data_IF_260923302840
#
_entry.id   IF_260923302840
#
_cell.length_a   1.000
_cell.length_b   1.000
_cell.length_c   1.000
_cell.angle_alpha   90.00
_cell.angle_beta   90.00
_cell.angle_gamma   90.00
#
_symmetry.space_group_name_H-M   'P 1'
#
loop_
_entity.id
_entity.type
_entity.pdbx_description
1 polymer ?
#
# COMPACT_ATOMS: atom_id res chain seq x y z
N UNK A 1 -20.27 -6.04 15.73
CA UNK A 1 -19.56 -7.31 16.18
C UNK A 1 -18.27 -6.84 16.66
N UNK A 2 -17.86 -7.85 17.63
CA UNK A 2 -16.66 -8.01 17.82
C UNK A 2 -15.48 -8.71 16.84
N UNK A 3 -14.39 -7.84 16.76
CA UNK A 3 -13.77 -7.92 15.90
C UNK A 3 -12.12 -8.11 16.53
N UNK A 4 -11.24 -9.20 16.01
CA UNK A 4 -10.10 -9.29 16.82
C UNK A 4 -8.76 -9.23 15.45
N UNK A 5 -8.52 -8.13 15.30
CA UNK A 5 -7.60 -7.91 14.29
C UNK A 5 -6.59 -7.60 14.51
N UNK A 6 -5.15 -8.63 13.69
CA UNK A 6 -4.32 -8.94 13.74
C UNK A 6 -3.46 -8.63 12.87
N UNK A 7 -1.98 -7.69 13.26
CA UNK A 7 -1.46 -7.03 12.57
C UNK A 7 -0.08 -6.87 12.39
N UNK A 8 0.91 -7.05 11.56
CA UNK A 8 2.24 -7.72 11.84
C UNK A 8 3.22 -6.12 12.38
N UNK A 9 2.45 -5.18 11.97
CA UNK A 9 3.21 -4.04 12.55
C UNK A 9 2.21 -2.81 12.83
N UNK A 10 2.64 -1.55 13.53
CA UNK A 10 1.43 -0.51 13.57
C UNK A 10 0.63 0.03 12.18
N UNK A 11 -0.56 0.14 12.12
CA UNK A 11 -1.28 0.85 10.98
C UNK A 11 -0.55 2.66 11.20
N UNK A 12 -0.50 3.06 12.18
CA UNK A 12 0.09 4.04 12.58
C UNK A 12 1.00 4.53 13.25
N UNK A 13 2.01 5.98 12.38
CA UNK A 13 2.02 6.33 11.57
C UNK A 13 1.68 5.90 10.21
N UNK A 14 0.85 6.57 9.17
CA UNK A 14 0.51 6.06 7.84
C UNK A 14 1.25 6.58 6.91
N UNK A 15 2.70 5.79 6.77
CA UNK A 15 4.02 6.01 6.22
C UNK A 15 3.36 5.09 5.12
N UNK A 16 2.87 4.30 4.73
CA UNK A 16 2.92 3.26 3.72
C UNK A 16 1.97 3.18 3.25
N UNK A 17 1.33 2.91 1.81
CA UNK A 17 -0.34 2.66 1.46
C UNK A 17 -0.79 1.18 2.44
N UNK A 18 -0.13 0.23 2.51
CA UNK A 18 -0.62 -0.81 3.49
C UNK A 18 -1.37 -0.61 5.05
N UNK A 19 -0.44 0.45 5.96
CA UNK A 19 -0.78 1.04 6.94
C UNK A 19 -2.00 1.73 6.97
N UNK A 20 -1.76 2.82 5.82
CA UNK A 20 -3.11 3.93 5.49
C UNK A 20 -4.32 2.96 5.28
N UNK A 21 -4.55 2.30 3.94
CA UNK A 21 -5.90 1.57 4.25
C UNK A 21 -6.06 1.04 5.46
N UNK A 22 -5.41 0.12 6.35
CA UNK A 22 -5.47 -0.35 7.67
C UNK A 22 -6.42 0.48 8.38
N UNK A 23 -5.48 1.70 8.85
CA UNK A 23 -6.46 2.82 9.44
C UNK A 23 -7.19 3.40 9.36
N UNK A 24 -7.54 3.22 8.17
CA UNK A 24 -8.82 4.33 7.84
C UNK A 24 -9.86 3.13 7.65
N UNK A 25 -9.52 2.07 7.73
CA UNK A 25 -10.41 1.04 7.33
C UNK A 25 -10.96 0.10 9.03
N UNK A 26 -9.94 0.68 10.41
CA UNK A 26 -10.11 0.27 11.51
C UNK A 26 -11.09 1.61 11.80
N UNK A 27 -10.65 2.84 11.98
CA UNK A 27 -11.33 3.90 12.02
C UNK A 27 -13.07 3.93 11.42
N UNK A 28 -12.67 3.43 10.40
CA UNK A 28 -14.18 3.27 9.55
C UNK A 28 -15.50 2.25 10.36
N UNK A 29 -14.95 0.67 10.26
CA UNK A 29 -15.58 -0.15 11.43
C UNK A 29 -15.78 0.40 12.75
N UNK A 30 -14.39 1.12 13.52
CA UNK A 30 -15.13 1.44 14.75
C UNK A 30 -16.15 2.62 14.21
N UNK A 31 -16.33 3.54 13.91
CA UNK A 31 -17.33 4.55 13.53
C UNK A 31 -18.72 4.02 13.52
N UNK A 32 -18.84 2.69 12.96
CA UNK A 32 -19.52 1.51 12.33
C UNK A 32 -20.43 1.08 13.67
N UNK A 33 -19.78 1.41 14.69
CA UNK A 33 -20.41 0.87 16.13
C UNK A 33 -19.40 -0.62 16.08
N UNK A 34 -18.56 -1.18 15.34
CA UNK A 34 -17.79 -2.36 15.52
C UNK A 34 -16.83 -2.07 16.55
N UNK A 35 -16.73 -2.84 17.56
CA UNK A 35 -15.45 -3.57 18.40
C UNK A 35 -14.71 -4.15 18.06
N UNK A 36 -13.31 -3.31 18.53
CA UNK A 36 -11.89 -4.10 17.73
C UNK A 36 -11.05 -3.95 18.76
N UNK A 37 -10.69 -5.72 19.43
CA UNK A 37 -9.43 -5.43 19.79
C UNK A 37 -8.14 -5.96 18.79
N UNK A 38 -7.19 -4.90 19.15
CA UNK A 38 -6.24 -4.95 17.90
C UNK A 38 -4.71 -5.39 18.44
N UNK A 39 -4.63 -6.47 17.72
CA UNK A 39 -3.21 -7.03 18.47
C UNK A 39 -1.88 -6.59 17.26
N UNK A 40 -1.18 -6.14 17.73
CA UNK A 40 0.24 -5.66 17.00
C UNK A 40 1.54 -6.12 17.21
N UNK A 41 2.17 -6.72 16.19
CA UNK A 41 3.59 -7.71 16.62
C UNK A 41 4.42 -6.79 15.70
N UNK A 42 4.75 -5.45 15.98
CA UNK A 42 5.40 -4.74 15.45
C UNK A 42 6.99 -4.70 15.92
N UNK A 43 8.24 -4.16 14.77
CA UNK A 43 9.69 -4.18 14.94
C UNK A 43 9.72 -2.84 15.90
N UNK A 44 9.36 -2.04 15.69
CA UNK A 44 9.51 -0.52 16.16
C UNK A 44 8.86 -0.02 17.17
N UNK A 45 8.93 0.22 18.41
CA UNK A 45 8.22 0.73 19.16
C UNK A 45 7.63 1.53 19.07
N UNK A 46 6.03 1.88 19.48
CA UNK A 46 4.95 2.35 19.06
C UNK A 46 4.71 3.76 20.37
N UNK A 47 5.51 4.74 19.45
CA UNK A 47 5.33 6.03 20.73
C UNK A 47 3.95 6.19 21.57
N UNK A 48 4.11 7.07 22.67
CA UNK A 48 2.98 7.33 23.26
C UNK A 48 1.64 8.17 22.53
N UNK A 49 2.15 8.95 21.83
CA UNK A 49 1.42 9.79 21.19
C UNK A 49 0.68 9.14 19.76
N UNK A 50 1.32 7.60 19.19
CA UNK A 50 0.85 6.97 17.99
C UNK A 50 -0.20 6.13 18.54
N UNK A 51 0.23 5.60 20.11
CA UNK A 51 -0.45 4.61 20.90
C UNK A 51 -2.59 5.15 20.78
N UNK A 52 -2.07 6.86 21.80
CA UNK A 52 -3.57 7.51 22.00
C UNK A 52 -3.83 7.15 20.57
N UNK A 53 -3.57 7.60 19.26
CA UNK A 53 -4.49 7.77 18.29
C UNK A 53 -5.04 6.51 17.93
N UNK A 54 -4.32 5.59 18.15
CA UNK A 54 -4.89 3.93 18.03
C UNK A 54 -6.43 3.81 18.73
N UNK A 55 -5.96 4.03 19.92
CA UNK A 55 -6.59 3.77 21.17
C UNK A 55 -7.97 4.74 21.24
N UNK A 56 -8.13 6.00 20.42
CA UNK A 56 -9.21 6.80 20.19
C UNK A 56 -9.91 6.06 19.90
N UNK A 57 -10.02 4.64 18.87
CA UNK A 57 -11.25 4.40 17.91
C UNK A 57 -11.16 2.58 18.08
N UNK A 58 -10.16 1.70 18.84
CA UNK A 58 -10.33 0.65 18.95
C UNK A 58 -10.67 0.61 20.52
N UNK A 59 -11.46 -0.99 20.65
CA UNK A 59 -11.61 -1.10 22.49
C UNK A 59 -10.53 -1.43 23.20
N UNK A 60 -9.63 -2.17 22.93
CA UNK A 60 -8.39 -2.69 23.15
C UNK A 60 -7.12 -2.48 22.20
N UNK A 61 -6.21 -2.26 22.69
CA UNK A 61 -4.69 -2.14 21.74
C UNK A 61 -3.88 -3.20 22.60
N UNK A 62 -3.32 -3.91 22.13
CA UNK A 62 -2.47 -5.18 22.67
C UNK A 62 -1.15 -4.05 21.35
N UNK A 63 -0.13 -4.21 21.81
CA UNK A 63 1.41 -3.73 21.13
C UNK A 63 2.56 -5.08 21.37
N UNK A 64 2.87 -5.96 21.18
CA UNK A 64 3.76 -6.69 21.27
C UNK A 64 5.34 -6.83 20.53
N UNK A 65 6.28 -6.85 21.14
CA UNK A 65 7.79 -6.02 20.20
C UNK A 65 7.93 -7.76 18.93
N UNK A 66 8.32 -7.39 17.82
CA UNK A 66 8.35 -8.28 17.13
C UNK A 66 10.16 -8.62 16.78
N UNK A 67 10.99 -9.24 17.05
CA UNK A 67 12.52 -9.52 16.94
C UNK A 67 12.44 -9.12 15.41
N UNK A 68 14.24 -8.52 15.76
CA UNK A 68 14.52 -8.03 14.21
C UNK A 68 15.11 -9.36 13.04
N UNK A 69 14.81 -9.24 12.08
CA UNK A 69 15.09 -10.16 11.19
C UNK A 69 16.26 -11.16 11.26
N UNK A 70 17.48 -10.43 11.75
CA UNK A 70 18.99 -10.62 11.71
C UNK A 70 20.05 -10.84 12.84
N UNK A 71 18.95 -11.33 13.73
CA UNK A 71 19.25 -12.18 14.56
C UNK A 71 19.50 -13.57 14.08
N UNK A 72 20.72 -14.19 15.33
CA UNK A 72 21.16 -15.61 14.45
C UNK A 72 20.09 -16.62 14.57
N UNK A 73 19.39 -16.38 15.86
CA UNK A 73 18.35 -17.70 16.32
C UNK A 73 17.22 -16.89 14.69
N UNK A 74 17.15 -16.25 14.36
CA UNK A 74 16.04 -16.10 13.35
C UNK A 74 16.72 -16.80 11.96
N UNK A 75 18.28 -17.13 11.86
CA UNK A 75 18.93 -17.21 10.34
C UNK A 75 18.97 -18.59 10.63
N UNK A 76 19.35 -19.12 11.93
CA UNK A 76 19.47 -20.48 12.18
C UNK A 76 17.64 -21.48 11.90
N UNK A 77 17.41 -20.69 12.49
CA UNK A 77 15.25 -20.89 12.28
C UNK A 77 14.77 -20.90 10.66
N UNK A 78 15.54 -20.11 10.14
CA UNK A 78 15.08 -19.29 8.50
C UNK A 78 15.38 -20.35 7.76
N UNK A 79 17.19 -20.99 8.46
CA UNK A 79 17.45 -22.27 7.44
C UNK A 79 16.66 -23.66 7.63
N UNK A 80 16.48 -23.97 8.98
CA UNK A 80 16.26 -25.25 9.44
C UNK A 80 14.92 -25.23 9.68
N UNK A 81 13.77 -24.74 9.53
CA UNK A 81 12.59 -24.42 9.68
C UNK A 81 11.62 -24.79 8.57
N UNK A 82 10.67 -25.79 8.30
CA UNK A 82 9.58 -26.45 7.36
C UNK A 82 9.03 -24.91 6.54
N UNK A 83 9.41 -23.56 7.31
CA UNK A 83 8.60 -22.21 7.40
C UNK A 83 9.43 -21.42 6.42
N UNK A 84 8.49 -20.41 5.22
CA UNK A 84 9.45 -19.56 5.02
C UNK A 84 10.33 -18.49 5.87
N UNK A 85 11.49 -17.59 5.37
CA UNK A 85 12.33 -17.00 6.35
C UNK A 85 11.26 -16.22 7.35
N UNK A 86 10.49 -15.10 6.67
CA UNK A 86 9.52 -14.58 7.36
C UNK A 86 8.44 -14.88 8.20
N UNK A 87 7.76 -16.35 7.78
CA UNK A 87 6.54 -17.05 8.45
C UNK A 87 7.73 -17.00 9.48
N UNK A 88 9.19 -17.83 10.01
CA UNK A 88 9.96 -18.06 10.95
C UNK A 88 10.07 -17.03 11.85
N UNK A 89 10.07 -15.98 11.49
CA UNK A 89 10.76 -14.36 12.55
C UNK A 89 9.43 -14.52 13.24
N UNK A 90 8.16 -14.35 12.21
CA UNK A 90 6.95 -14.18 13.73
C UNK A 90 6.54 -15.80 14.27
N UNK A 91 7.28 -16.52 13.89
CA UNK A 91 6.77 -18.00 14.64
C UNK A 91 7.20 -17.72 16.06
N UNK A 92 8.73 -17.27 15.89
CA UNK A 92 9.70 -17.55 17.64
C UNK A 92 9.19 -16.58 18.56
N UNK A 93 7.70 -16.24 18.93
CA UNK A 93 6.87 -14.98 19.27
C UNK A 93 6.36 -15.98 21.13
N UNK A 94 6.72 -16.15 21.98
CA UNK A 94 6.10 -17.49 22.24
C UNK A 94 4.80 -16.41 23.00
N UNK A 95 5.20 -15.38 23.52
CA UNK A 95 4.43 -13.95 24.17
C UNK A 95 3.53 -13.78 23.13
N UNK A 96 3.53 -13.67 21.71
CA UNK A 96 2.35 -13.38 20.85
C UNK A 96 1.62 -14.31 21.07
N UNK A 97 2.14 -15.61 21.07
CA UNK A 97 0.94 -17.17 20.76
C UNK A 97 0.57 -17.37 22.41
N UNK A 98 1.19 -16.73 23.39
CA UNK A 98 0.13 -17.14 24.43
C UNK A 98 -0.66 -15.67 25.10
N UNK A 99 -0.32 -14.62 24.20
CA UNK A 99 -1.54 -13.60 24.41
C UNK A 99 -2.95 -13.61 23.12
N UNK A 100 -2.21 -14.58 22.14
CA UNK A 100 -3.44 -14.75 20.97
C UNK A 100 -4.18 -16.17 21.53
N UNK A 101 -3.46 -17.27 22.37
CA UNK A 101 -4.35 -17.96 23.08
C UNK A 101 -5.16 -17.68 23.92
N UNK A 102 -5.06 -16.33 24.92
CA UNK A 102 -5.85 -15.89 25.82
C UNK A 102 -7.21 -14.88 25.01
N UNK A 103 -6.91 -14.28 24.15
CA UNK A 103 -7.61 -13.37 22.99
C UNK A 103 -8.41 -14.51 22.97
N UNK A 104 -8.25 -15.63 22.53
CA UNK A 104 -9.31 -17.12 21.79
C UNK A 104 -10.23 -17.27 22.82
N UNK A 105 -9.90 -17.47 24.46
CA UNK A 105 -10.60 -17.81 24.93
C UNK A 105 -11.53 -16.51 25.32
N UNK A 106 -11.95 -15.53 24.71
CA UNK A 106 -13.28 -14.81 24.13
C UNK A 106 -14.15 -14.97 23.06
N UNK A 107 -15.37 -14.50 22.72
CA UNK A 107 -15.70 -15.46 21.78
C UNK A 107 -15.93 -13.78 20.78
N UNK A 108 -15.29 -13.91 19.18
CA UNK A 108 -15.26 -12.86 18.44
C UNK A 108 -16.59 -13.33 17.12
N UNK A 109 -16.76 -12.35 16.47
CA UNK A 109 -17.46 -12.67 15.55
C UNK A 109 -16.43 -12.68 14.16
N UNK A 110 -15.14 -12.04 14.26
CA UNK A 110 -14.36 -11.91 13.03
C UNK A 110 -12.86 -12.17 13.89
N UNK A 111 -12.51 -12.93 12.92
CA UNK A 111 -10.51 -12.73 13.90
C UNK A 111 -10.02 -12.57 11.98
N UNK A 112 -9.87 -11.51 12.18
CA UNK A 112 -9.06 -10.88 10.93
C UNK A 112 -7.49 -10.79 10.54
N UNK A 113 -6.64 -11.65 9.77
CA UNK A 113 -5.56 -12.08 10.04
C UNK A 113 -4.80 -10.85 8.78
N UNK A 114 -3.83 -10.54 8.89
CA UNK A 114 -3.21 -9.50 7.65
C UNK A 114 -1.90 -10.02 7.44
N UNK A 115 -1.71 -10.73 5.86
CA UNK A 115 -0.68 -10.97 5.54
C UNK A 115 -0.35 -12.48 5.67
N UNK A 116 -0.06 -13.33 4.86
CA UNK A 116 0.22 -15.08 5.30
C UNK A 116 1.45 -15.21 6.13
N UNK A 117 2.22 -13.87 5.75
CA UNK A 117 3.75 -14.35 6.55
C UNK A 117 3.37 -14.05 7.94
N UNK A 118 2.49 -13.05 8.52
CA UNK A 118 2.37 -13.22 9.88
C UNK A 118 1.36 -14.09 10.49
N UNK A 119 1.40 -15.17 9.98
CA UNK A 119 -0.06 -16.29 10.22
C UNK A 119 0.78 -16.99 11.28
N UNK A 120 1.84 -17.76 10.78
CA UNK A 120 2.51 -19.34 11.94
C UNK A 120 2.30 -18.96 13.38
N UNK A 121 2.64 -17.90 14.13
CA UNK A 121 2.01 -17.75 15.82
C UNK A 121 1.10 -18.42 16.21
N UNK A 122 -0.48 -18.21 14.99
CA UNK A 122 -1.46 -18.12 15.26
C UNK A 122 -2.15 -19.59 14.92
N UNK A 123 -1.75 -20.31 14.22
CA UNK A 123 -1.88 -21.46 13.41
C UNK A 123 -2.49 -22.39 14.48
N UNK A 124 -1.76 -22.76 15.58
CA UNK A 124 -2.50 -24.32 16.32
C UNK A 124 -2.89 -23.80 17.31
N UNK A 125 -3.11 -22.60 17.57
CA UNK A 125 -4.65 -22.02 18.46
C UNK A 125 -5.96 -21.95 17.58
N UNK A 126 -5.58 -21.40 16.87
CA UNK A 126 -6.88 -21.46 15.75
C UNK A 126 -7.49 -22.62 14.90
N UNK A 127 -6.18 -24.09 15.57
CA UNK A 127 -6.85 -25.10 14.80
C UNK A 127 -7.57 -26.28 15.70
N UNK A 128 -6.85 -25.97 17.09
CA UNK A 128 -7.09 -26.27 18.58
C UNK A 128 -8.72 -25.71 18.72
N UNK A 129 -8.87 -24.77 18.70
CA UNK A 129 -10.20 -24.11 18.82
C UNK A 129 -11.44 -23.97 17.72
N UNK A 130 -11.20 -24.67 16.47
CA UNK A 130 -11.46 -25.04 15.22
C UNK A 130 -12.02 -23.18 14.81
N UNK A 131 -11.33 -22.36 15.69
CA UNK A 131 -12.10 -20.88 14.93
C UNK A 131 -11.78 -20.32 13.22
N UNK A 132 -12.83 -19.85 12.98
CA UNK A 132 -12.51 -19.35 11.73
C UNK A 132 -12.14 -17.83 11.97
N UNK A 133 -10.88 -17.94 10.18
CA UNK A 133 -10.33 -16.32 10.47
C UNK A 133 -10.84 -15.96 9.23
N UNK A 134 -10.42 -14.51 8.70
CA UNK A 134 -10.40 -13.61 7.58
C UNK A 134 -8.95 -13.64 7.16
N UNK A 135 -8.25 -13.60 6.29
CA UNK A 135 -7.03 -13.62 6.00
C UNK A 135 -6.80 -12.51 4.83
N UNK A 136 -6.68 -11.39 5.02
CA UNK A 136 -6.34 -10.50 3.50
C UNK A 136 -4.77 -10.20 3.42
N UNK A 137 -4.86 -10.48 1.95
CA UNK A 137 -3.49 -10.33 1.20
C UNK A 137 -3.29 -8.93 0.13
N UNK A 138 -2.52 -8.09 0.94
CA UNK A 138 -2.34 -7.01 -0.19
C UNK A 138 -1.63 -7.00 -1.53
N UNK A 139 -1.15 -8.09 -1.48
CA UNK A 139 -0.03 -8.64 -2.83
C UNK A 139 -0.07 -10.20 -2.89
N UNK A 140 0.25 -10.72 -4.12
CA UNK A 140 0.68 -11.92 -3.69
C UNK A 140 2.13 -12.29 -3.60
N UNK A 141 2.24 -12.10 -2.45
CA UNK A 141 3.90 -12.40 -1.86
C UNK A 141 4.63 -13.53 -2.17
N UNK A 142 4.53 -14.28 -2.61
CA UNK A 142 4.90 -15.32 -3.15
C UNK A 142 5.56 -14.82 -4.88
N UNK A 143 4.79 -14.41 -5.44
CA UNK A 143 5.65 -13.53 -6.16
C UNK A 143 6.55 -12.69 -6.27
N UNK A 144 6.06 -11.48 -4.88
CA UNK A 144 7.03 -10.55 -4.60
C UNK A 144 8.45 -11.13 -3.99
N UNK A 145 8.40 -12.30 -3.81
CA UNK A 145 9.34 -12.95 -2.91
C UNK A 145 11.03 -12.46 -3.42
N UNK A 146 11.00 -12.03 -4.47
CA UNK A 146 12.62 -11.76 -5.35
C UNK A 146 12.85 -10.35 -4.60
N UNK A 147 11.60 -9.74 -4.72
CA UNK A 147 12.12 -7.70 -3.79
C UNK A 147 12.59 -7.46 -2.27
N UNK A 148 12.09 -9.01 -1.79
CA UNK A 148 12.64 -8.98 -0.20
C UNK A 148 13.75 -9.38 -0.12
N UNK A 149 14.73 -9.90 -1.20
CA UNK A 149 16.06 -10.56 -1.50
C UNK A 149 17.08 -9.25 -2.58
N UNK A 150 16.34 -8.54 -3.02
CA UNK A 150 17.39 -7.83 -3.86
C UNK A 150 18.55 -6.82 -3.48
N UNK A 151 18.84 -6.92 -2.35
CA UNK A 151 19.70 -6.30 -1.42
C UNK A 151 20.96 -7.48 -1.18
N UNK A 152 20.35 -8.62 -1.48
CA UNK A 152 21.50 -9.72 -1.28
C UNK A 152 22.28 -10.38 -2.03
N UNK A 153 23.54 -10.51 -2.44
CA UNK A 153 24.85 -10.81 -3.15
C UNK A 153 24.13 -12.26 -4.12
N UNK A 154 24.61 -11.88 -5.33
CA UNK A 154 24.32 -13.16 -6.24
C UNK A 154 24.57 -14.38 -5.64
N UNK A 155 25.23 -14.95 -5.06
CA UNK A 155 25.72 -16.15 -4.57
C UNK A 155 24.89 -17.27 -3.83
N UNK A 156 23.68 -15.78 -2.83
CA UNK A 156 22.40 -16.55 -2.47
C UNK A 156 21.56 -16.81 -3.57
N UNK A 157 21.39 -16.78 -4.22
CA UNK A 157 19.97 -16.78 -5.28
C UNK A 157 19.70 -18.25 -4.66
N UNK A 158 20.41 -19.51 -4.88
CA UNK A 158 20.13 -20.85 -4.48
C UNK A 158 19.01 -20.79 -3.47
N UNK A 159 19.52 -20.58 -1.98
CA UNK A 159 18.77 -19.58 -0.88
C UNK A 159 17.28 -18.90 -0.96
N UNK A 160 17.76 -18.06 -1.91
CA UNK A 160 16.25 -17.31 -1.98
C UNK A 160 15.40 -18.24 -3.23
N UNK A 161 15.56 -19.12 -3.87
CA UNK A 161 14.75 -19.77 -4.53
C UNK A 161 14.27 -21.07 -3.71
N UNK A 162 14.96 -21.40 -3.11
CA UNK A 162 14.04 -22.08 -1.52
C UNK A 162 13.44 -21.84 -0.86
N UNK A 163 14.21 -20.56 -0.51
CA UNK A 163 12.88 -19.89 0.54
C UNK A 163 11.63 -19.62 -0.58
N UNK A 164 11.62 -19.09 -1.71
CA UNK A 164 11.01 -18.80 -2.63
C UNK A 164 9.82 -19.42 -2.94
N UNK A 165 10.40 -21.10 -2.92
CA UNK A 165 9.25 -22.16 -2.91
C UNK A 165 9.14 -22.54 -1.86
N UNK A 166 9.55 -22.45 -0.50
CA UNK A 166 8.74 -22.61 0.79
C UNK A 166 7.85 -21.23 0.92
N UNK A 167 7.68 -20.61 0.65
CA UNK A 167 6.90 -19.08 0.45
C UNK A 167 5.38 -19.53 -0.13
N UNK A 168 5.71 -20.09 -1.29
CA UNK A 168 4.51 -20.16 -2.21
C UNK A 168 3.58 -21.48 -1.46
N UNK A 169 4.42 -22.76 -0.89
CA UNK A 169 3.89 -24.01 0.10
C UNK A 169 3.39 -22.82 1.04
N UNK A 170 4.18 -22.49 1.49
CA UNK A 170 3.24 -21.81 2.67
C UNK A 170 1.82 -20.70 2.13
N UNK A 171 2.17 -19.93 1.82
CA UNK A 171 0.64 -19.22 0.92
C UNK A 171 -0.06 -19.83 0.67
N UNK A 172 -0.37 -20.61 0.09
CA UNK A 172 -1.70 -21.84 -0.43
C UNK A 172 -1.88 -22.58 0.96
N UNK A 173 -1.32 -23.09 2.25
CA UNK A 173 -1.68 -23.58 3.08
C UNK A 173 -2.37 -22.61 4.01
N UNK A 174 -2.01 -21.61 3.94
CA UNK A 174 -2.49 -20.29 5.09
C UNK A 174 -3.84 -20.68 4.14
N UNK A 175 -3.67 -19.81 3.02
CA UNK A 175 -5.15 -19.26 2.02
C UNK A 175 -6.29 -20.57 2.12
N UNK A 176 -5.61 -21.33 2.12
CA UNK A 176 -7.13 -22.72 2.24
C UNK A 176 -7.15 -23.21 3.36
N UNK A 177 -6.22 -22.70 4.62
CA UNK A 177 -7.29 -22.71 5.80
C UNK A 177 -8.11 -21.49 6.23
N UNK A 178 -7.57 -20.56 5.40
CA UNK A 178 -8.89 -19.16 5.86
C UNK A 178 -10.11 -19.71 5.53
N UNK A 179 -11.12 -18.95 6.45
CA UNK A 179 -12.55 -19.28 5.92
C UNK A 179 -13.06 -18.40 4.90
N UNK A 180 -11.97 -17.68 4.69
CA UNK A 180 -12.42 -16.43 3.73
C UNK A 180 -10.80 -15.79 3.54
N UNK A 181 -10.34 -15.69 2.46
CA UNK A 181 -9.20 -14.93 1.59
C UNK A 181 -9.77 -13.67 1.10
N UNK A 182 -9.07 -12.33 0.96
CA UNK A 182 -9.28 -11.22 1.16
C UNK A 182 -8.23 -10.79 0.17
N UNK A 183 -8.75 -9.94 -1.33
CA UNK A 183 -7.48 -9.35 -2.12
C UNK A 183 -7.87 -7.79 -1.39
N UNK A 184 -6.76 -7.30 -2.64
CA UNK A 184 -6.69 -5.63 -2.26
C UNK A 184 -7.17 -4.87 -3.92
N UNK A 185 -6.70 -5.63 -5.15
CA UNK A 185 -6.94 -5.47 -6.74
C UNK A 185 -7.65 -6.86 -7.10
N UNK A 186 -8.22 -6.58 -8.51
CA UNK A 186 -8.82 -7.53 -9.31
C UNK A 186 -7.78 -8.87 -9.69
N UNK A 187 -6.97 -8.03 -10.28
CA UNK A 187 -5.44 -8.44 -10.77
C UNK A 187 -5.25 -9.53 -9.64
N UNK A 188 -4.44 -9.29 -8.40
CA UNK A 188 -4.35 -10.52 -7.13
C UNK A 188 -5.20 -11.23 -7.13
N UNK A 189 -6.38 -11.17 -6.74
CA UNK A 189 -7.59 -11.64 -6.78
C UNK A 189 -7.76 -12.85 -7.42
N UNK A 190 -7.51 -12.75 -8.83
CA UNK A 190 -7.45 -13.89 -9.85
C UNK A 190 -6.53 -14.69 -9.56
N UNK A 191 -5.10 -14.33 -9.25
CA UNK A 191 -4.20 -15.21 -8.89
C UNK A 191 -3.97 -15.96 -7.24
N UNK A 192 -4.56 -15.39 -6.57
CA UNK A 192 -5.09 -15.89 -5.17
C UNK A 192 -6.37 -16.53 -5.16
N UNK A 193 -6.91 -16.69 -5.67
CA UNK A 193 -7.93 -17.77 -6.44
C UNK A 193 -7.58 -19.30 -6.58
N UNK A 194 -6.59 -19.03 -7.45
CA UNK A 194 -6.01 -20.42 -8.01
C UNK A 194 -5.33 -20.71 -6.88
N UNK A 195 -4.23 -19.99 -5.96
CA UNK A 195 -4.00 -20.52 -4.96
C UNK A 195 -4.62 -21.06 -3.85
N UNK A 196 -5.09 -20.05 -3.24
CA UNK A 196 -6.64 -21.02 -2.37
C UNK A 196 -7.47 -22.18 -2.65
N UNK A 197 -7.47 -21.79 -4.27
CA UNK A 197 -8.61 -22.84 -4.89
C UNK A 197 -10.25 -22.86 -4.00
N UNK A 198 -10.69 -21.21 -3.86
CA UNK A 198 -11.82 -20.77 -3.83
C UNK A 198 -12.02 -19.56 -4.28
N UNK A 199 -12.96 -18.67 -3.92
CA UNK A 199 -13.21 -16.86 -4.82
C UNK A 199 -12.65 -16.43 -3.61
N UNK A 200 -11.96 -15.42 -4.36
CA UNK A 200 -11.35 -14.77 -3.62
C UNK A 200 -11.82 -13.39 -3.44
N UNK A 201 -13.04 -12.42 -2.79
CA UNK A 201 -13.30 -11.34 -2.99
C UNK A 201 -12.67 -10.33 -2.72
N UNK A 202 -12.67 -8.79 -3.34
CA UNK A 202 -11.95 -8.19 -3.51
C UNK A 202 -12.32 -6.92 -2.37
N UNK A 203 -11.43 -6.11 -1.85
CA UNK A 203 -12.04 -5.03 -0.74
C UNK A 203 -10.43 -4.10 -1.29
N UNK A 204 -10.95 -2.94 -2.37
CA UNK A 204 -10.25 -2.44 -2.73
C UNK A 204 -9.59 -1.16 -1.88
N UNK A 205 -9.01 -0.43 -2.11
CA UNK A 205 -8.11 1.15 -1.36
C UNK A 205 -8.97 2.06 -2.09
N UNK A 206 -9.46 2.80 -0.34
CA UNK A 206 -10.27 3.83 -0.92
C UNK A 206 -9.56 5.04 -0.86
N UNK A 207 -9.60 6.15 -0.84
CA UNK A 207 -9.14 7.99 0.13
C UNK A 207 -10.09 8.02 -0.34
N UNK A 208 -9.95 9.19 1.16
CA UNK A 208 -10.89 10.66 1.63
C UNK A 208 -10.85 12.00 1.11
N UNK A 209 -11.86 11.59 -0.39
CA UNK A 209 -11.80 12.74 -1.21
C UNK A 209 -12.56 14.27 -0.63
N UNK A 210 -12.80 13.84 0.91
CA UNK A 210 -13.32 15.13 0.76
C UNK A 210 -12.26 16.13 2.13
N UNK A 211 -11.29 14.80 2.34
CA UNK A 211 -9.60 15.83 2.31
C UNK A 211 -9.33 16.02 1.81
N UNK A 212 -8.82 15.37 0.99
CA UNK A 212 -8.11 16.01 -0.49
C UNK A 212 -8.41 16.66 -1.14
N UNK A 213 -10.20 17.04 -1.37
CA UNK A 213 -11.16 18.04 -2.02
C UNK A 213 -10.38 19.72 -1.54
N UNK A 214 -10.02 19.62 -0.59
CA UNK A 214 -9.88 20.72 -0.06
C UNK A 214 -8.16 21.34 -0.31
N UNK A 215 -7.42 20.82 -0.95
CA UNK A 215 -6.24 20.94 -1.84
C UNK A 215 -6.62 21.51 -3.23
N UNK A 216 -6.14 22.62 -3.69
CA UNK A 216 -6.04 23.46 -4.41
C UNK A 216 -4.61 23.76 -5.42
N UNK A 217 -4.83 22.42 -6.68
CA UNK A 217 -3.67 22.64 -7.20
C UNK A 217 -3.34 23.58 -8.06
N UNK A 218 -2.14 24.54 -8.21
CA UNK A 218 -2.05 25.24 -8.94
C UNK A 218 -1.06 25.12 -10.19
N UNK A 219 -1.96 25.18 -11.52
CA UNK A 219 -1.21 24.93 -12.64
C UNK A 219 -0.11 26.23 -13.12
N UNK A 220 0.09 27.24 -12.59
CA UNK A 220 1.04 28.22 -13.32
C UNK A 220 2.41 27.49 -12.58
N UNK A 221 2.61 26.96 -11.53
CA UNK A 221 3.68 26.77 -11.02
C UNK A 221 4.47 25.33 -11.75
N UNK A 222 4.36 24.71 -12.48
CA UNK A 222 5.31 24.06 -13.17
C UNK A 222 5.74 22.93 -12.49
N UNK A 223 4.96 22.58 -11.39
CA UNK A 223 6.09 21.95 -9.50
C UNK A 223 5.22 20.69 -10.53
N UNK A 224 5.48 19.96 -10.44
CA UNK A 224 5.76 18.10 -10.28
C UNK A 224 5.70 17.83 -9.05
N UNK A 225 4.84 16.82 -8.04
CA UNK A 225 4.49 15.97 -6.92
C UNK A 225 5.77 14.52 -7.55
N UNK A 226 6.49 14.03 -6.93
CA UNK A 226 6.94 12.70 -6.70
C UNK A 226 6.67 12.20 -5.08
N UNK A 227 5.91 11.48 -4.98
CA UNK A 227 5.63 10.62 -3.09
C UNK A 227 5.68 9.36 -3.24
N UNK A 228 6.58 8.94 -1.86
CA UNK A 228 6.78 7.24 -2.54
C UNK A 228 7.37 7.18 -0.93
N UNK A 229 7.52 6.03 -0.49
CA UNK A 229 8.26 5.41 0.60
C UNK A 229 9.30 4.47 -0.02
N UNK A 230 10.44 4.92 0.04
CA UNK A 230 11.96 4.98 -0.30
C UNK A 230 12.77 3.61 0.44
N UNK A 231 12.21 2.95 1.20
CA UNK A 231 12.44 1.97 1.87
C UNK A 231 11.60 0.36 0.80
N UNK A 232 10.89 0.81 -0.09
CA UNK A 232 10.48 -0.15 -1.29
C UNK A 232 10.83 0.60 -2.31
N UNK A 233 11.49 -0.63 -2.92
CA UNK A 233 12.79 -0.64 -4.21
C UNK A 233 12.08 0.25 -5.34
N UNK A 234 10.49 -0.47 -5.84
CA UNK A 234 9.89 0.35 -6.77
C UNK A 234 10.21 1.57 -6.55
N UNK A 235 9.68 1.93 -5.94
CA UNK A 235 10.05 4.05 -5.53
C UNK A 235 11.15 4.40 -5.80
N UNK A 236 12.19 4.19 -4.87
CA UNK A 236 13.69 4.42 -5.39
C UNK A 236 14.03 4.01 -6.87
N UNK A 237 13.42 2.93 -7.48
CA UNK A 237 13.84 2.63 -9.14
C UNK A 237 13.53 4.06 -9.41
N UNK A 238 11.82 4.62 -9.74
CA UNK A 238 11.04 4.87 -10.31
C UNK A 238 11.32 6.72 -9.91
N UNK A 239 12.03 6.81 -8.82
CA UNK A 239 12.88 8.27 -8.76
C UNK A 239 13.77 8.40 -9.28
N UNK A 240 14.94 7.60 -9.04
CA UNK A 240 16.19 7.77 -9.92
C UNK A 240 15.89 7.96 -11.09
N UNK A 241 15.16 6.96 -11.50
CA UNK A 241 15.10 7.05 -13.30
C UNK A 241 14.23 8.60 -13.66
N UNK A 242 13.38 8.89 -12.99
CA UNK A 242 12.68 10.30 -13.02
C UNK A 242 13.56 11.02 -12.96
N UNK A 243 14.80 10.95 -12.20
CA UNK A 243 15.65 12.36 -12.10
C UNK A 243 16.78 11.99 -13.15
N UNK A 244 17.33 11.38 -13.49
CA UNK A 244 18.51 10.94 -14.02
C UNK A 244 17.76 11.01 -15.95
N UNK A 245 16.77 10.08 -15.96
CA UNK A 245 16.06 10.36 -17.28
C UNK A 245 15.31 11.43 -18.06
N UNK A 246 14.04 11.25 -17.24
CA UNK A 246 12.69 12.17 -17.20
C UNK A 246 12.83 13.85 -17.44
N UNK A 247 13.51 13.96 -16.06
CA UNK A 247 13.87 15.38 -15.34
C UNK A 247 14.59 16.11 -16.43
N UNK A 248 15.58 15.51 -16.85
CA UNK A 248 16.58 16.87 -17.93
C UNK A 248 15.83 16.77 -19.39
N UNK A 249 14.72 15.20 -19.71
CA UNK A 249 14.20 16.22 -20.70
C UNK A 249 12.57 16.84 -20.90
N UNK A 250 12.37 16.85 -19.36
CA UNK A 250 11.49 17.99 -19.02
C UNK A 250 12.04 19.46 -19.05
N UNK A 251 13.41 19.60 -18.65
CA UNK A 251 14.06 21.03 -18.54
C UNK A 251 14.29 21.36 -19.61
N UNK A 252 14.45 20.26 -20.73
CA UNK A 252 15.30 20.97 -22.17
C UNK A 252 13.88 21.42 -22.92
N UNK A 253 12.52 21.28 -22.57
CA UNK A 253 10.81 22.01 -22.93
C UNK A 253 10.59 23.27 -21.94
N UNK A 254 11.46 22.58 -20.87
CA UNK A 254 10.25 23.79 -19.67
C UNK A 254 11.52 24.03 -18.46
N UNK A 255 12.14 24.91 -18.78
CA UNK A 255 13.67 25.10 -18.23
C UNK A 255 13.14 25.56 -16.58
N UNK A 256 12.35 26.10 -16.36
CA UNK A 256 11.66 26.94 -14.78
C UNK A 256 10.71 25.32 -14.46
N UNK A 257 10.75 24.26 -14.50
CA UNK A 257 10.32 23.18 -14.11
C UNK A 257 10.87 22.95 -12.83
N UNK A 258 9.96 22.27 -11.59
CA UNK A 258 10.30 21.63 -10.60
C UNK A 258 9.83 20.54 -9.72
N UNK A 259 10.61 19.90 -9.01
CA UNK A 259 9.97 18.60 -8.88
C UNK A 259 10.38 18.69 -7.13
N UNK A 260 9.10 18.12 -6.68
CA UNK A 260 9.43 17.99 -5.39
C UNK A 260 9.21 16.82 -4.99
N UNK A 261 10.08 16.08 -3.97
CA UNK A 261 10.54 15.09 -3.90
C UNK A 261 10.02 14.56 -2.52
N UNK A 262 9.43 13.91 -2.36
CA UNK A 262 8.33 13.87 -0.71
C UNK A 262 8.41 12.52 -0.67
N UNK A 263 8.68 11.87 0.62
CA UNK A 263 8.01 10.22 1.20
C UNK A 263 9.15 9.98 2.53
N UNK A 264 8.69 8.89 3.04
CA UNK A 264 9.11 8.30 4.16
C UNK A 264 10.92 7.55 3.65
N UNK A 265 11.92 7.14 4.39
CA UNK A 265 12.61 6.85 4.12
C UNK A 265 13.87 7.16 3.35
N UNK A 266 13.90 8.49 3.00
CA UNK A 266 14.80 9.33 1.73
C UNK A 266 16.13 9.28 2.51
N UNK A 267 16.99 8.66 1.08
CA UNK A 267 18.08 8.65 1.72
C UNK A 267 19.26 10.16 1.60
N UNK A 268 20.10 10.33 2.69
CA UNK A 268 20.91 11.56 2.63
C UNK A 268 21.70 11.71 1.40
N UNK A 269 22.36 10.87 0.88
CA UNK A 269 22.73 10.89 -0.39
C UNK A 269 22.49 11.14 -1.88
N UNK A 270 20.86 11.25 -1.69
CA UNK A 270 20.60 12.10 -2.75
C UNK A 270 20.80 13.12 -3.42
N UNK A 271 20.62 14.21 -1.70
CA UNK A 271 20.85 15.77 -1.82
C UNK A 271 22.25 15.87 -2.92
N UNK A 272 23.42 15.21 -2.57
CA UNK A 272 24.35 14.81 -3.06
C UNK A 272 24.76 14.50 -4.41
N UNK A 273 23.91 13.88 -5.10
CA UNK A 273 23.71 12.90 -6.72
C UNK A 273 23.27 14.46 -7.35
N UNK A 274 21.97 14.73 -6.42
CA UNK A 274 21.53 15.44 -7.84
C UNK A 274 20.89 16.83 -7.16
N UNK A 275 22.30 17.32 -7.37
CA UNK A 275 22.23 19.03 -6.70
C UNK A 275 21.62 20.18 -7.24
N UNK A 276 20.82 19.82 -8.28
CA UNK A 276 19.96 20.85 -9.14
C UNK A 276 18.90 21.53 -8.07
N UNK A 277 18.97 22.71 -7.61
CA UNK A 277 18.31 23.87 -6.95
C UNK A 277 16.26 23.39 -7.39
N UNK A 278 16.37 22.99 -8.66
CA UNK A 278 14.71 23.15 -9.11
C UNK A 278 14.31 21.51 -8.21
N UNK A 279 15.38 20.27 -7.63
CA UNK A 279 14.77 19.34 -6.91
C UNK A 279 14.76 19.77 -5.43
N UNK A 280 13.70 19.75 -4.84
CA UNK A 280 12.86 19.73 -3.36
C UNK A 280 12.53 18.79 -2.50
N UNK A 281 13.90 18.20 -1.77
CA UNK A 281 13.63 17.40 -0.88
C UNK A 281 12.55 17.72 -0.54
N UNK A 282 11.82 17.17 0.04
CA UNK A 282 10.77 17.46 1.32
C UNK A 282 10.63 16.66 2.23
N UNK A 283 11.36 15.74 2.30
CA UNK A 283 11.50 14.12 3.05
C UNK A 283 9.84 13.92 3.28
N UNK A 284 9.55 12.95 4.79
CA UNK A 284 8.38 13.04 5.08
C UNK A 284 7.29 14.22 5.65
N UNK A 285 5.87 14.50 5.14
CA UNK A 285 5.42 15.36 5.36
C UNK A 285 3.90 14.82 5.85
N UNK A 286 3.49 14.86 6.44
CA UNK A 286 2.58 14.47 7.31
C UNK A 286 1.03 14.93 6.96
N UNK A 287 1.06 16.29 6.17
CA UNK A 287 0.12 16.40 5.49
C UNK A 287 0.35 17.01 4.61
N UNK A 288 -0.44 16.49 3.79
CA UNK A 288 -0.01 16.48 2.07
C UNK A 288 -0.69 17.53 1.29
N UNK A 289 -1.84 18.07 1.95
CA UNK A 289 -2.94 19.47 0.98
C UNK A 289 -1.79 20.37 0.57
N UNK A 290 -0.93 20.88 1.47
CA UNK A 290 -0.32 22.47 1.14
C UNK A 290 0.72 21.77 0.41
N UNK A 291 1.62 20.27 0.39
CA UNK A 291 2.26 20.08 -0.96
C UNK A 291 1.67 19.78 -1.97
N UNK A 292 0.43 19.39 -2.40
CA UNK A 292 -0.84 19.30 -3.30
C UNK A 292 -1.22 20.58 -3.84
N UNK A 293 -1.40 21.52 -3.15
CA UNK A 293 -1.77 22.68 -3.30
C UNK A 293 -1.09 23.86 -4.31
N UNK A 294 0.21 23.37 -3.74
CA UNK A 294 1.69 24.09 -4.47
C UNK A 294 2.33 23.42 -6.03
N UNK A 295 1.77 22.26 -6.39
CA UNK A 295 1.82 21.55 -7.15
C UNK A 295 1.28 21.71 -8.41
N UNK A 296 1.26 20.98 -9.59
CA UNK A 296 0.84 21.50 -10.57
C UNK A 296 0.35 19.90 -11.33
N UNK A 297 1.43 19.32 -11.13
CA UNK A 297 1.16 17.64 -11.55
C UNK A 297 1.76 16.60 -10.33
N UNK A 298 0.88 15.30 -10.85
CA UNK A 298 1.64 14.29 -9.94
C UNK A 298 2.21 13.85 -11.30
N UNK A 299 3.52 12.53 -10.44
CA UNK A 299 4.06 11.79 -11.54
C UNK A 299 4.38 10.58 -10.71
N UNK A 300 3.74 9.31 -11.39
CA UNK A 300 3.67 7.73 -11.16
C UNK A 300 4.77 7.06 -12.12
N UNK A 301 6.41 7.20 -12.22
CA UNK A 301 6.53 6.54 -12.84
C UNK A 301 7.30 5.16 -12.91
N UNK A 302 6.32 4.30 -12.33
CA UNK A 302 6.52 2.85 -11.58
C UNK A 302 7.06 2.03 -12.72
N UNK A 303 8.25 1.17 -12.92
CA UNK A 303 8.42 0.52 -14.04
C UNK A 303 7.87 -0.69 -13.47
N UNK A 304 7.80 -0.97 -12.45
CA UNK A 304 7.57 -2.84 -11.70
C UNK A 304 6.62 -1.74 -9.93
N UNK A 305 6.68 -3.04 -9.69
CA UNK A 305 5.67 -3.04 -8.16
C UNK A 305 4.28 -3.55 -7.98
N UNK A 306 4.00 -4.27 -6.89
CA UNK A 306 2.45 -5.06 -6.84
C UNK A 306 2.05 -3.52 -5.98
N UNK A 307 0.29 -4.23 -5.87
CA UNK A 307 -0.59 -3.85 -5.25
C UNK A 307 -1.35 -2.29 -5.79
N UNK A 308 -2.28 -1.71 -4.80
CA UNK A 308 -2.78 -0.43 -5.31
C UNK A 308 -2.06 0.95 -4.96
N UNK A 309 -2.01 1.72 -6.04
CA UNK A 309 -1.32 2.69 -5.83
C UNK A 309 -2.28 4.26 -5.03
N UNK A 310 -2.42 3.69 -3.91
CA UNK A 310 -3.20 5.03 -2.94
C UNK A 310 -2.24 6.62 -3.20
N UNK A 311 -0.87 6.42 -3.59
CA UNK A 311 -0.72 7.85 -3.67
C UNK A 311 -1.25 8.77 -4.97
N UNK A 312 -1.45 7.01 -5.84
CA UNK A 312 -2.43 8.17 -7.25
C UNK A 312 -3.78 8.44 -6.86
N UNK A 313 -4.14 7.76 -6.25
CA UNK A 313 -5.62 7.87 -5.61
C UNK A 313 -5.61 9.47 -4.79
N UNK A 314 -4.82 9.61 -3.64
CA UNK A 314 -4.71 10.65 -3.42
C UNK A 314 -4.74 12.02 -3.96
N UNK A 315 -3.44 12.06 -5.08
CA UNK A 315 -3.43 12.77 -5.74
C UNK A 315 -4.50 13.15 -7.24
N UNK A 316 -5.09 12.35 -7.73
CA UNK A 316 -6.29 12.45 -8.32
C UNK A 316 -7.56 12.94 -7.49
N UNK A 317 -7.61 12.81 -6.14
CA UNK A 317 -8.62 13.24 -4.96
C UNK A 317 -8.14 14.96 -4.91
N UNK A 318 -6.65 15.15 -4.75
CA UNK A 318 -6.60 16.12 -4.68
C UNK A 318 -6.87 17.19 -5.93
N UNK A 319 -7.15 16.69 -6.87
CA UNK A 319 -7.43 17.15 -8.37
C UNK A 319 -6.12 17.46 -9.20
N UNK A 320 -5.04 16.94 -9.10
CA UNK A 320 -3.71 16.87 -9.48
C UNK A 320 -3.81 16.03 -10.67
N UNK A 321 -3.49 16.91 -12.22
CA UNK A 321 -3.37 16.43 -13.25
C UNK A 321 -2.24 15.03 -13.05
N UNK A 322 -1.94 14.02 -13.51
CA UNK A 322 -1.37 12.52 -13.52
C UNK A 322 -0.63 12.20 -14.83
N UNK A 323 0.21 12.25 -14.61
CA UNK A 323 1.43 11.46 -15.80
C UNK A 323 2.46 10.56 -15.48
N UNK A 324 2.10 9.21 -15.66
CA UNK A 324 1.67 8.11 -15.21
C UNK A 324 2.63 6.98 -16.61
N UNK A 325 3.28 5.80 -15.78
CA UNK A 325 3.52 4.69 -16.63
C UNK A 325 1.87 3.68 -16.29
N UNK A 326 1.66 2.98 -17.74
CA UNK A 326 0.97 1.66 -17.28
C UNK A 326 1.18 1.48 -15.63
N UNK A 327 2.09 0.41 -15.43
CA UNK A 327 2.42 0.27 -14.39
C UNK A 327 2.08 1.49 -13.10
N UNK A 328 2.52 2.29 -13.33
CA UNK A 328 2.15 3.65 -12.04
C UNK A 328 0.65 3.56 -11.84
N UNK A 329 -0.22 3.19 -12.45
CA UNK A 329 -1.87 2.71 -12.45
C UNK A 329 -2.26 1.17 -12.00
N UNK A 330 -1.09 1.15 -12.29
CA UNK A 330 -1.95 -0.85 -12.42
C UNK A 330 -2.68 -0.78 -10.78
N UNK A 331 -3.63 -1.83 -11.44
CA UNK A 331 -4.61 -1.92 -9.70
C UNK A 331 -5.52 -1.12 -9.64
N UNK A 332 -5.92 0.12 -10.34
CA UNK A 332 -6.84 1.19 -10.53
C UNK A 332 -7.14 0.73 -11.78
N UNK A 333 -8.68 1.13 -11.94
CA UNK A 333 -9.47 1.38 -13.10
C UNK A 333 -9.63 2.51 -13.55
N UNK A 334 -8.73 2.97 -14.24
CA UNK A 334 -8.09 4.44 -14.78
C UNK A 334 -7.90 4.41 -16.68
N UNK A 335 -8.26 5.01 -17.11
CA UNK A 335 -8.04 5.16 -18.56
C UNK A 335 -7.04 6.09 -19.21
N UNK A 336 -6.05 5.56 -19.89
CA UNK A 336 -5.54 6.84 -19.99
C UNK A 336 -5.93 7.38 -21.75
N UNK A 337 -5.48 8.93 -21.51
CA UNK A 337 -5.90 9.79 -22.52
C UNK A 337 -7.26 10.56 -22.10
N UNK A 338 -8.23 9.91 -20.57
CA UNK A 338 -9.18 10.35 -19.80
C UNK A 338 -8.23 10.47 -18.53
N UNK A 339 -7.89 9.79 -17.67
CA UNK A 339 -8.01 10.30 -16.53
C UNK A 339 -6.50 10.29 -16.08
N UNK A 340 -5.47 9.89 -16.98
CA UNK A 340 -4.08 10.31 -17.03
C UNK A 340 -3.55 10.28 -18.29
N UNK A 341 -2.45 11.47 -17.85
CA UNK A 341 -1.25 10.84 -19.45
C UNK A 341 -0.22 10.10 -19.43
N UNK A 342 -0.07 9.15 -20.13
CA UNK A 342 0.56 7.56 -20.02
C UNK A 342 1.73 8.41 -20.80
N UNK A 343 2.70 7.05 -20.67
CA UNK A 343 4.01 7.27 -20.84
C UNK A 343 5.05 5.91 -21.15
N UNK A 344 5.47 5.44 -21.71
CA UNK A 344 6.08 3.84 -21.27
C UNK A 344 7.52 4.14 -21.43
N UNK A 345 8.44 5.25 -21.77
CA UNK A 345 9.99 5.80 -21.79
C UNK A 345 9.57 7.01 -21.46
N UNK A 346 11.00 7.79 -21.37
CA UNK A 346 11.20 8.79 -20.27
C UNK A 346 10.83 10.50 -21.36
N UNK A 347 10.99 10.36 -22.59
CA UNK A 347 10.27 11.19 -23.70
C UNK A 347 9.08 11.11 -23.71
N UNK A 348 8.39 10.37 -23.54
CA UNK A 348 6.46 9.98 -23.75
C UNK A 348 6.16 10.71 -22.09
N UNK A 349 7.03 10.45 -20.64
CA UNK A 349 6.86 11.02 -19.77
C UNK A 349 6.84 12.57 -19.66
N UNK A 350 8.04 13.07 -19.96
CA UNK A 350 8.37 14.09 -20.14
C UNK A 350 7.30 15.21 -21.22
N UNK A 351 7.29 14.58 -22.26
CA UNK A 351 5.70 15.43 -22.78
C UNK A 351 4.26 15.24 -22.01
N UNK A 352 3.82 13.98 -21.52
CA UNK A 352 2.96 13.72 -20.52
C UNK A 352 3.41 14.78 -19.35
N UNK A 353 4.68 15.25 -18.78
CA UNK A 353 4.30 16.22 -17.66
C UNK A 353 4.14 17.65 -18.37
N UNK A 354 4.69 17.96 -19.47
CA UNK A 354 4.64 19.27 -20.38
C UNK A 354 3.24 19.51 -20.55
N UNK A 355 2.40 18.75 -21.01
CA UNK A 355 1.12 18.79 -21.56
C UNK A 355 0.24 19.21 -20.11
N UNK A 356 0.60 18.45 -18.80
CA UNK A 356 0.18 18.68 -17.68
C UNK A 356 0.39 19.72 -17.18
N UNK A 357 1.26 20.50 -17.47
CA UNK A 357 1.87 21.67 -16.73
C UNK A 357 0.74 23.07 -17.81
N UNK A 358 1.19 22.63 -19.16
CA UNK A 358 0.41 23.17 -20.28
C UNK A 358 -1.09 23.37 -20.44
N UNK A 359 -2.09 23.43 -19.38
CA UNK A 359 -3.25 22.67 -19.52
C UNK A 359 -3.66 23.97 -18.35
N UNK A 360 -3.68 25.32 -18.96
CA UNK A 360 -4.60 26.40 -18.19
C UNK A 360 -5.90 25.95 -17.57
N UNK A 361 -6.71 24.68 -17.80
CA UNK A 361 -7.72 24.17 -17.63
C UNK A 361 -7.71 22.43 -17.15
N UNK A 362 -7.68 21.75 -16.71
CA UNK A 362 -7.46 20.61 -16.07
C UNK A 362 -8.93 19.85 -17.36
N UNK A 363 -8.90 19.46 -18.09
CA UNK A 363 -10.14 18.66 -18.48
C UNK A 363 -11.13 18.04 -17.62
N UNK A 364 -12.33 18.75 -17.99
CA UNK A 364 -13.79 18.44 -16.87
C UNK A 364 -13.81 17.33 -16.10
N UNK A 365 -12.97 16.20 -16.35
CA UNK A 365 -13.42 14.93 -16.08
C UNK A 365 -11.46 15.07 -14.92
N UNK A 366 -10.74 15.43 -14.44
CA UNK A 366 -9.53 15.59 -13.63
C UNK A 366 -9.83 16.75 -12.49
N UNK A 367 -11.01 17.41 -12.87
CA UNK A 367 -11.67 18.00 -11.69
C UNK A 367 -12.36 17.34 -10.79
N UNK A 368 -13.03 16.36 -11.30
CA UNK A 368 -14.37 15.79 -10.76
C UNK A 368 -13.45 14.88 -9.66
N UNK A 369 -13.57 14.97 -8.35
CA UNK A 369 -13.24 13.76 -7.48
C UNK A 369 -14.10 12.25 -8.44
N UNK A 370 -12.99 11.57 -7.92
CA UNK A 370 -13.24 10.08 -8.79
C UNK A 370 -15.03 10.11 -8.16
N UNK A 371 -15.08 9.48 -8.68
CA UNK A 371 -16.97 9.23 -8.41
C UNK A 371 -16.64 8.58 -6.78
N UNK A 372 -17.47 8.62 -5.86
CA UNK A 372 -17.09 8.16 -4.48
C UNK A 372 -17.10 6.69 -4.36
N UNK A 373 -15.78 6.22 -4.29
CA UNK A 373 -15.69 4.90 -4.25
C UNK A 373 -15.11 4.81 -2.60
N UNK A 374 -16.27 5.69 -2.20
CA UNK A 374 -16.50 5.70 -0.89
C UNK A 374 -18.12 4.35 -0.31
N UNK A 375 -17.49 3.64 -0.17
CA UNK A 375 -18.77 3.09 0.47
C UNK A 375 -19.68 1.52 -0.13
N UNK A 376 -18.71 1.04 -0.97
CA UNK A 376 -19.30 -0.16 -1.25
C UNK A 376 -20.17 -1.14 -0.16
N UNK A 377 -21.55 -0.71 0.36
CA UNK A 377 -21.65 -1.83 1.70
C UNK A 377 -21.10 -2.92 1.56
N UNK A 378 -20.50 -2.98 2.74
CA UNK A 378 -19.69 -4.67 3.53
C UNK A 378 -21.07 -5.38 3.67
N UNK A 379 -21.86 -5.80 2.68
CA UNK A 379 -22.38 -6.20 2.66
C UNK A 379 -22.64 -7.60 2.05
N UNK A 380 -22.61 -8.54 1.59
CA UNK A 380 -22.50 -9.37 1.16
C UNK A 380 -22.86 -10.48 0.20
N UNK A 381 -23.75 -9.26 -0.08
CA UNK A 381 -24.54 -9.43 -2.07
C UNK A 381 -23.33 -8.81 -2.85
N UNK A 382 -23.54 -9.85 -3.94
CA UNK A 382 -22.72 -9.04 -4.83
C UNK A 382 -23.42 -7.46 -5.80
N UNK A 383 -22.50 -7.05 -6.39
CA UNK A 383 -22.45 -5.69 -6.87
C UNK A 383 -24.17 -5.92 -8.17
N UNK A 384 -25.05 -5.09 -8.26
CA UNK A 384 -25.82 -5.23 -8.95
C UNK A 384 -25.56 -4.62 -10.48
N UNK A 385 -25.82 -5.79 -11.30
CA UNK A 385 -24.99 -5.91 -12.53
C UNK A 385 -25.03 -4.28 -13.87
N UNK A 386 -25.65 -3.36 -12.92
CA UNK A 386 -25.67 -2.02 -13.77
C UNK A 386 -24.79 -0.69 -13.34
N UNK A 387 -23.36 -1.46 -12.95
CA UNK A 387 -22.43 -0.16 -12.86
C UNK A 387 -21.81 0.74 -13.98
N UNK A 388 -22.39 0.22 -15.16
CA UNK A 388 -21.83 0.67 -16.60
C UNK A 388 -22.38 1.89 -17.24
N UNK A 389 -23.38 2.23 -16.06
CA UNK A 389 -23.95 3.71 -17.00
C UNK A 389 -24.21 4.39 -16.22
N UNK A 390 -23.70 5.49 -15.09
CA UNK A 390 -23.73 6.67 -14.84
C UNK A 390 -23.54 7.96 -16.40
N UNK A 391 -24.32 7.81 -17.12
CA UNK A 391 -24.16 8.96 -18.17
C UNK A 391 -24.67 10.03 -17.58
N UNK A 392 -23.99 11.49 -17.80
CA UNK A 392 -24.03 12.79 -17.33
C UNK A 392 -25.57 13.27 -18.26
N UNK A 393 -26.35 14.02 -17.45
CA UNK A 393 -27.36 14.84 -18.56
C UNK A 393 -26.50 16.09 -19.47
N UNK A 394 -26.82 16.06 -20.77
CA UNK A 394 -27.26 16.76 -21.39
C UNK A 394 -27.17 17.76 -21.09
N UNK A 395 -26.36 19.01 -21.30
CA UNK A 395 -25.97 20.23 -21.37
C UNK A 395 -26.23 20.68 -23.01
N UNK A 396 -27.45 20.88 -23.18
CA UNK A 396 -27.75 21.74 -24.56
C UNK A 396 -27.27 23.57 -24.08
#
# INVERSE_FOLDING_TARGET
>A
MRILWILPYSPWPATSGGKTRQFHLLRSLAARGHRITLLLHDKHPVSPADRQVLEAFVEQLIILPRRPLRSLKTLVAGLFAPYPLLASVNGLAGELQDTFNWLLGEQWDVVQIEHSYSFQPYEDALARKSQPFVLTEHNVESALGAATYDRLPRWSLPFIRYDQWRYARWERRVMRQAAQVVAVTQNDAHVLEKIAGKPVPVVVNGVDCDHFAAAHPDPSTCRVLFLGNYEYAPNVDAIEWALDEILPKVWARCADARMSVCGFGMPGSWRERWKDPRIEWQGFVPNLLDLQSSCSVFLAPLRHGGGSKLKVLEALAAGLPLASTEQGVSGLDLVEGLDYLGGQNPDDLADAWCACCNVLKPPPRWVRPAAPMCAAPMTGASPPANWSRCTPPSYR
#
